data_IF_152665141943
#
_entry.id   IF_152665141943
#
_cell.length_a   1.000
_cell.length_b   1.000
_cell.length_c   1.000
_cell.angle_alpha   90.00
_cell.angle_beta   90.00
_cell.angle_gamma   90.00
#
_symmetry.space_group_name_H-M   'P 1'
#
loop_
_entity.id
_entity.type
_entity.pdbx_description
1 polymer ?
#
# COMPACT_ATOMS: atom_id res chain seq x y z
N UNK A 1 42.93 -27.17 -16.10
CA UNK A 1 42.87 -26.84 -15.16
C UNK A 1 42.74 -25.59 -14.09
N UNK A 2 42.27 -24.70 -14.46
CA UNK A 2 41.93 -22.98 -13.34
C UNK A 2 41.91 -23.64 -12.12
N UNK A 3 42.34 -23.10 -11.23
CA UNK A 3 42.49 -22.89 -9.61
C UNK A 3 40.75 -22.57 -9.38
N UNK A 4 40.38 -22.82 -8.13
CA UNK A 4 39.27 -22.05 -7.71
C UNK A 4 39.73 -20.93 -6.68
N UNK A 5 39.24 -19.49 -7.41
CA UNK A 5 39.35 -18.13 -6.37
C UNK A 5 37.98 -18.59 -4.96
N UNK A 6 38.13 -19.23 -3.84
CA UNK A 6 37.80 -18.90 -3.12
C UNK A 6 37.07 -17.34 -2.59
N UNK A 7 36.64 -17.14 -2.62
CA UNK A 7 36.40 -15.47 -1.88
C UNK A 7 35.83 -15.96 -1.01
N UNK A 8 36.59 -15.80 0.50
CA UNK A 8 36.08 -15.27 1.33
C UNK A 8 35.44 -14.34 2.04
N UNK A 9 34.08 -14.48 1.90
CA UNK A 9 33.06 -13.47 2.11
C UNK A 9 33.50 -12.54 4.03
N UNK A 10 33.43 -11.93 4.21
CA UNK A 10 34.21 -10.81 5.43
C UNK A 10 32.97 -11.17 6.23
N UNK A 11 33.10 -11.01 7.74
CA UNK A 11 32.39 -11.65 8.84
C UNK A 11 31.13 -10.74 9.21
N UNK A 12 31.11 -9.57 8.10
CA UNK A 12 29.79 -8.43 8.39
C UNK A 12 28.85 -8.77 7.32
N UNK A 13 29.04 -9.66 5.98
CA UNK A 13 28.49 -9.75 5.01
C UNK A 13 27.48 -11.22 5.71
N UNK A 14 28.50 -12.22 6.25
CA UNK A 14 27.70 -13.32 6.76
C UNK A 14 26.87 -12.82 7.71
N UNK A 15 27.15 -12.05 8.74
CA UNK A 15 26.13 -11.61 9.46
C UNK A 15 24.58 -11.00 8.58
N UNK A 16 24.88 -10.10 7.30
CA UNK A 16 23.72 -9.04 6.95
C UNK A 16 23.25 -10.86 5.84
N UNK A 17 23.49 -11.67 5.35
CA UNK A 17 23.40 -12.99 4.94
C UNK A 17 22.37 -13.80 5.62
N UNK A 18 23.13 -14.17 6.82
CA UNK A 18 22.07 -14.63 7.98
C UNK A 18 20.72 -13.99 8.85
N UNK A 19 20.61 -12.42 8.40
CA UNK A 19 19.31 -11.81 8.73
C UNK A 19 18.56 -11.51 8.17
N UNK A 20 19.28 -11.54 6.24
CA UNK A 20 18.21 -11.83 5.31
C UNK A 20 17.69 -13.52 5.36
N UNK A 21 18.43 -13.88 5.24
CA UNK A 21 17.74 -15.36 5.35
C UNK A 21 16.89 -15.84 6.59
N UNK A 22 16.54 -14.84 7.97
CA UNK A 22 15.90 -14.99 9.07
C UNK A 22 14.29 -13.99 8.57
N UNK A 23 14.30 -13.65 7.80
CA UNK A 23 12.73 -12.62 6.83
C UNK A 23 11.96 -13.76 6.98
N UNK A 24 11.43 -14.79 7.87
CA UNK A 24 10.27 -15.72 7.39
C UNK A 24 9.72 -14.13 6.84
N UNK A 25 8.63 -14.33 6.04
CA UNK A 25 7.08 -14.32 5.41
C UNK A 25 6.21 -14.65 6.96
N UNK A 26 5.68 -14.14 6.88
CA UNK A 26 4.14 -14.59 7.67
C UNK A 26 4.01 -15.56 6.42
N UNK A 27 4.08 -17.27 6.63
CA UNK A 27 3.71 -18.43 6.00
C UNK A 27 2.24 -18.15 6.20
N UNK A 28 1.66 -17.66 5.15
CA UNK A 28 0.15 -17.81 4.50
C UNK A 28 0.27 -19.26 4.07
N UNK A 29 0.03 -20.11 5.33
CA UNK A 29 -0.35 -21.62 5.09
C UNK A 29 -1.23 -22.22 3.79
N UNK A 30 -0.86 -21.95 2.80
CA UNK A 30 -1.71 -23.05 1.56
C UNK A 30 -2.40 -24.00 2.33
N UNK A 31 -3.37 -23.90 3.13
CA UNK A 31 -4.55 -24.99 2.81
C UNK A 31 -5.11 -25.06 1.47
N UNK A 32 -5.10 -26.09 0.77
CA UNK A 32 -5.88 -26.27 0.38
C UNK A 32 -7.50 -26.45 0.47
N UNK A 33 -8.44 -25.58 0.85
CA UNK A 33 -9.88 -25.53 1.02
C UNK A 33 -9.71 -24.09 0.25
N UNK A 34 -10.22 -24.29 -1.24
CA UNK A 34 -10.96 -23.06 -1.53
C UNK A 34 -11.58 -22.15 -0.83
N UNK A 35 -11.01 -21.49 0.27
CA UNK A 35 -11.59 -20.29 1.08
C UNK A 35 -11.33 -19.27 0.58
N UNK A 36 -12.05 -18.03 -0.21
CA UNK A 36 -11.49 -17.17 -0.82
C UNK A 36 -11.28 -16.21 0.09
N UNK A 37 -10.06 -15.75 0.60
CA UNK A 37 -9.59 -15.13 1.81
C UNK A 37 -9.94 -13.39 1.38
N UNK A 38 -11.06 -13.19 1.61
CA UNK A 38 -11.83 -11.91 1.51
C UNK A 38 -10.52 -11.13 1.75
N UNK A 39 -9.67 -10.34 1.07
CA UNK A 39 -8.84 -9.30 1.16
C UNK A 39 -9.49 -7.89 1.67
N UNK A 40 -9.23 -7.43 3.44
CA UNK A 40 -10.12 -6.23 3.99
C UNK A 40 -9.27 -5.01 3.79
N UNK A 41 -9.51 -4.12 4.04
CA UNK A 41 -9.10 -3.15 4.45
C UNK A 41 -8.51 -3.28 5.85
N UNK A 42 -7.32 -2.19 6.13
CA UNK A 42 -6.94 -2.51 7.83
C UNK A 42 -7.67 -2.29 8.54
N UNK A 43 -7.92 -2.71 9.50
CA UNK A 43 -8.94 -2.59 10.61
C UNK A 43 -9.54 -1.14 11.14
N UNK A 44 -8.01 -0.57 11.36
CA UNK A 44 -8.45 0.88 11.93
C UNK A 44 -9.34 1.42 10.72
N UNK A 45 -8.81 1.56 9.31
CA UNK A 45 -9.41 2.23 8.18
C UNK A 45 -11.23 1.44 8.03
N UNK A 46 -11.10 0.34 8.22
CA UNK A 46 -12.22 -0.38 8.06
C UNK A 46 -13.67 0.58 9.33
N UNK A 47 -12.80 0.06 10.49
CA UNK A 47 -13.74 1.11 11.62
C UNK A 47 -14.27 2.45 11.80
N UNK A 48 -13.11 3.50 10.53
CA UNK A 48 -13.68 4.87 10.17
C UNK A 48 -14.32 4.76 9.45
N UNK A 49 -14.07 4.21 8.47
CA UNK A 49 -15.21 4.06 7.35
C UNK A 49 -17.15 3.61 7.69
N UNK A 50 -16.64 2.54 9.05
CA UNK A 50 -17.92 2.17 9.19
C UNK A 50 -18.77 3.21 10.18
N UNK A 51 -18.29 3.48 10.96
CA UNK A 51 -18.39 4.85 11.90
C UNK A 51 -18.60 5.95 11.27
N UNK A 52 -18.38 6.36 10.08
CA UNK A 52 -18.52 7.59 9.39
C UNK A 52 -20.20 6.93 9.06
N UNK A 53 -20.28 5.77 8.24
CA UNK A 53 -21.42 5.46 7.87
C UNK A 53 -22.31 5.73 8.05
N UNK A 54 -22.41 4.92 9.76
CA UNK A 54 -23.63 4.86 10.79
C UNK A 54 -24.33 6.39 11.28
N UNK A 55 -22.97 7.48 10.43
CA UNK A 55 -23.19 8.77 11.25
C UNK A 55 -23.78 9.71 10.28
N UNK A 56 -23.96 9.32 8.98
CA UNK A 56 -24.16 10.18 7.85
C UNK A 56 -25.49 9.67 7.29
N UNK A 57 -26.56 11.14 6.91
CA UNK A 57 -27.90 10.68 6.77
C UNK A 57 -28.36 10.75 4.82
N UNK A 58 -26.65 10.85 4.13
CA UNK A 58 -26.76 10.58 2.92
C UNK A 58 -26.19 9.48 2.43
N UNK A 59 -26.52 9.44 0.88
CA UNK A 59 -26.63 8.50 0.20
C UNK A 59 -25.50 9.17 -1.06
N UNK A 60 -24.84 7.85 -2.13
CA UNK A 60 -24.20 8.25 -3.22
C UNK A 60 -23.15 8.49 -3.39
N UNK A 61 -22.73 9.82 -4.60
CA UNK A 61 -21.17 10.01 -4.32
C UNK A 61 -21.02 10.93 -2.80
N UNK A 62 -21.76 11.46 -2.64
CA UNK A 62 -21.81 12.46 -1.35
C UNK A 62 -21.18 11.87 -0.28
N UNK A 63 -21.91 10.69 0.17
CA UNK A 63 -21.63 10.14 1.27
C UNK A 63 -20.27 8.85 0.88
N UNK A 64 -20.02 8.80 -0.29
CA UNK A 64 -18.56 8.04 -0.68
C UNK A 64 -17.83 8.98 -0.29
N UNK A 65 -17.66 10.26 -0.70
CA UNK A 65 -16.63 11.65 -0.35
C UNK A 65 -16.41 11.61 0.84
N UNK A 66 -17.11 11.62 1.87
CA UNK A 66 -17.18 11.19 3.45
C UNK A 66 -16.69 9.57 4.03
N UNK A 67 -16.58 9.03 3.72
CA UNK A 67 -16.38 7.55 3.84
C UNK A 67 -15.02 7.59 3.60
N UNK A 68 -14.50 8.25 2.29
CA UNK A 68 -13.14 8.35 1.70
C UNK A 68 -12.14 8.88 2.81
N UNK A 69 -12.59 9.93 2.35
CA UNK A 69 -12.08 11.32 3.86
C UNK A 69 -11.98 10.28 5.07
N UNK A 70 -12.77 9.63 5.62
CA UNK A 70 -12.95 9.01 6.97
C UNK A 70 -11.53 7.89 6.75
N UNK A 71 -11.49 7.01 6.06
CA UNK A 71 -10.94 5.89 5.86
C UNK A 71 -8.88 6.58 5.66
N UNK A 72 -9.32 7.74 4.61
CA UNK A 72 -7.88 8.26 4.60
C UNK A 72 -7.21 8.86 5.53
N UNK A 73 -8.11 9.75 6.24
CA UNK A 73 -7.94 10.34 7.85
C UNK A 73 -7.34 9.48 8.98
N UNK A 74 -8.11 8.35 9.11
CA UNK A 74 -7.64 7.40 9.87
C UNK A 74 -6.28 6.75 9.71
N UNK A 75 -5.77 6.54 8.44
CA UNK A 75 -4.53 5.79 8.12
C UNK A 75 -3.57 6.80 8.54
N UNK A 76 -3.61 8.18 8.34
CA UNK A 76 -2.51 9.27 8.52
C UNK A 76 -1.76 9.06 9.12
N UNK A 77 -2.26 8.72 10.93
CA UNK A 77 -1.54 8.99 11.83
C UNK A 77 -1.10 7.43 12.65
N UNK A 78 -1.49 6.69 11.52
CA UNK A 78 -0.66 5.36 11.73
C UNK A 78 0.43 5.49 11.32
N UNK A 79 0.46 6.12 9.90
CA UNK A 79 2.02 5.92 8.98
C UNK A 79 2.81 6.95 9.58
N UNK A 80 2.23 8.10 10.57
CA UNK A 80 3.36 9.02 11.34
C UNK A 80 3.99 8.72 12.26
N UNK A 81 3.01 7.72 12.96
CA UNK A 81 3.60 6.98 14.40
C UNK A 81 5.15 6.29 14.09
N UNK A 82 4.97 5.63 12.49
CA UNK A 82 6.01 5.04 12.42
C UNK A 82 7.12 4.89 11.24
N UNK A 83 7.96 6.28 11.04
CA UNK A 83 8.42 7.08 10.13
C UNK A 83 9.48 5.88 9.52
N UNK A 84 10.00 5.49 10.71
CA UNK A 84 11.05 4.65 10.97
C UNK A 84 10.75 3.14 10.17
N UNK A 85 9.63 2.89 10.23
CA UNK A 85 9.01 1.42 9.61
C UNK A 85 8.75 1.85 8.01
N UNK A 86 8.54 3.10 7.30
CA UNK A 86 8.51 3.48 6.26
C UNK A 86 9.95 3.70 5.29
N UNK A 87 10.58 4.50 6.23
CA UNK A 87 12.13 4.35 5.81
C UNK A 87 13.10 2.75 5.74
N UNK A 88 12.66 2.08 6.47
CA UNK A 88 13.38 0.67 6.22
C UNK A 88 12.27 -0.36 4.98
N UNK A 89 10.71 0.02 4.62
CA UNK A 89 10.73 -0.59 3.90
C UNK A 89 10.65 -0.08 2.24
N UNK A 90 11.27 1.51 2.18
CA UNK A 90 11.37 1.87 0.98
C UNK A 90 13.17 1.47 0.59
N UNK A 91 14.24 1.61 1.65
CA UNK A 91 15.64 1.17 1.57
C UNK A 91 15.46 -0.27 0.90
N UNK A 92 14.63 -1.25 1.55
CA UNK A 92 14.46 -2.65 0.86
C UNK A 92 14.25 -3.05 -0.38
N UNK A 93 12.67 -1.82 -0.35
CA UNK A 93 12.39 -1.77 -1.92
C UNK A 93 13.31 -1.08 -2.89
N UNK A 94 13.92 -0.11 -2.68
CA UNK A 94 15.01 0.76 -3.48
C UNK A 94 16.10 -0.58 -4.07
N UNK A 95 16.66 -1.26 -2.62
CA UNK A 95 17.60 -1.82 -3.00
C UNK A 95 17.47 -3.35 -3.57
N UNK A 96 16.09 -3.60 -3.39
CA UNK A 96 15.77 -5.20 -4.49
C UNK A 96 15.67 -4.41 -6.28
N UNK A 97 15.14 -3.17 -6.45
CA UNK A 97 15.05 -2.67 -7.38
C UNK A 97 16.31 -2.48 -8.29
N UNK A 98 17.42 -2.06 -6.94
CA UNK A 98 18.64 -1.51 -7.48
C UNK A 98 19.44 -3.16 -7.95
N UNK A 99 19.01 -4.15 -7.85
CA UNK A 99 19.69 -5.12 -8.05
C UNK A 99 19.19 -5.86 -9.07
N UNK A 100 17.60 -5.50 -9.12
CA UNK A 100 17.24 -6.16 -10.48
C UNK A 100 17.47 -5.34 -11.96
N UNK A 101 17.85 -3.70 -11.42
CA UNK A 101 18.23 -2.74 -12.50
C UNK A 101 19.78 -2.66 -13.14
N UNK A 102 20.75 -3.32 -12.27
CA UNK A 102 22.15 -3.34 -12.32
C UNK A 102 22.61 -4.21 -13.62
N UNK A 103 21.91 -5.65 -13.52
CA UNK A 103 22.24 -6.31 -14.06
C UNK A 103 21.52 -6.73 -15.64
N UNK A 104 20.09 -5.94 -15.51
CA UNK A 104 19.44 -6.49 -16.65
C UNK A 104 18.53 -5.08 -17.07
N UNK A 105 18.83 -5.54 -18.91
CA UNK A 105 18.46 -4.42 -19.92
C UNK A 105 16.87 -4.78 -19.97
N UNK A 106 16.16 -6.06 -19.82
CA UNK A 106 14.73 -5.74 -20.34
C UNK A 106 14.03 -5.68 -18.47
N UNK A 107 12.53 -4.73 -18.94
CA UNK A 107 11.75 -4.75 -18.20
C UNK A 107 10.81 -5.32 -17.26
N UNK A 108 11.45 -6.44 -17.08
CA UNK A 108 10.81 -7.22 -16.15
C UNK A 108 10.88 -7.44 -14.70
N UNK A 109 9.28 -7.34 -13.92
CA UNK A 109 8.93 -6.92 -12.57
C UNK A 109 9.93 -7.11 -11.63
N UNK A 110 10.64 -7.43 -10.62
CA UNK A 110 10.96 -7.90 -9.58
C UNK A 110 9.79 -8.51 -8.92
N UNK A 111 9.46 -9.84 -8.90
CA UNK A 111 8.59 -10.63 -8.01
C UNK A 111 8.39 -10.32 -6.75
N UNK A 112 9.24 -9.57 -5.77
CA UNK A 112 9.06 -9.61 -4.42
C UNK A 112 8.65 -8.05 -4.47
N UNK A 113 9.19 -7.09 -5.65
CA UNK A 113 8.65 -6.12 -5.14
C UNK A 113 6.94 -5.78 -5.82
N UNK A 114 7.28 -6.28 -6.61
CA UNK A 114 5.89 -6.91 -7.69
C UNK A 114 4.95 -7.13 -6.52
N UNK A 115 5.37 -8.70 -5.54
CA UNK A 115 4.30 -8.83 -4.39
C UNK A 115 3.70 -7.57 -3.76
N UNK A 116 4.52 -7.00 -3.33
CA UNK A 116 4.30 -6.22 -2.08
C UNK A 116 3.18 -4.93 -2.79
N UNK A 117 3.47 -4.66 -4.13
CA UNK A 117 2.28 -4.00 -4.66
C UNK A 117 1.09 -4.73 -4.71
N UNK A 118 1.23 -5.61 -5.39
CA UNK A 118 -0.43 -5.88 -5.52
C UNK A 118 -0.93 -6.47 -4.19
N UNK A 119 -0.27 -6.45 -2.97
CA UNK A 119 -0.58 -6.51 -1.61
C UNK A 119 -1.54 -5.16 -1.16
N UNK A 120 -0.59 -3.97 -1.83
CA UNK A 120 -1.27 -2.87 -0.96
C UNK A 120 -2.25 -2.42 -2.15
N UNK A 121 -2.29 -2.86 -3.38
CA UNK A 121 -3.48 -2.39 -4.70
C UNK A 121 -4.63 -3.54 -4.05
N UNK A 122 -4.50 -4.63 -3.24
CA UNK A 122 -5.29 -5.41 -2.98
C UNK A 122 -6.26 -4.35 -1.75
N UNK A 123 -5.31 -4.07 -0.71
CA UNK A 123 -5.75 -3.51 0.85
C UNK A 123 -6.48 -2.68 0.29
N UNK A 124 -6.22 -1.68 -0.66
CA UNK A 124 -6.43 -0.32 -1.14
C UNK A 124 -7.51 -0.41 -1.58
N UNK A 125 -7.76 -1.63 -2.89
CA UNK A 125 -8.91 -2.11 -3.50
C UNK A 125 -10.12 -2.35 -2.64
N UNK A 126 -9.87 -3.46 -1.31
CA UNK A 126 -11.31 -3.75 -0.28
C UNK A 126 -11.67 -2.36 0.14
N UNK A 127 -10.58 -1.37 0.84
CA UNK A 127 -11.04 -0.15 1.26
C UNK A 127 -12.21 0.50 0.15
N UNK A 128 -11.78 0.94 -0.98
CA UNK A 128 -12.47 1.37 -2.06
C UNK A 128 -14.22 0.29 -2.44
N UNK A 129 -14.16 -0.57 -2.31
CA UNK A 129 -15.31 -1.61 -2.38
C UNK A 129 -16.43 -1.45 -1.35
N UNK A 130 -15.61 -1.01 0.01
CA UNK A 130 -16.40 -1.05 1.21
C UNK A 130 -17.18 0.44 1.01
N UNK A 131 -16.26 1.46 0.98
CA UNK A 131 -17.03 3.06 0.53
C UNK A 131 -17.89 2.53 -0.36
N UNK A 132 -17.82 2.43 -1.35
CA UNK A 132 -19.07 2.02 -2.51
C UNK A 132 -20.31 1.71 -2.31
N UNK A 133 -19.96 0.33 -1.50
CA UNK A 133 -20.98 -0.38 -1.12
C UNK A 133 -21.73 0.66 0.18
N UNK A 134 -20.97 1.06 1.41
CA UNK A 134 -21.62 1.96 1.89
C UNK A 134 -22.11 2.99 1.73
N UNK A 135 -21.80 3.86 0.29
CA UNK A 135 -22.61 5.00 -0.50
C UNK A 135 -23.72 4.63 -1.25
N UNK A 136 -24.08 3.30 -1.42
CA UNK A 136 -24.66 3.07 -2.75
C UNK A 136 -24.22 3.82 -4.11
N UNK A 137 -22.80 3.50 -4.13
CA UNK A 137 -22.60 4.22 -5.58
C UNK A 137 -21.58 2.96 -6.43
N UNK A 138 -21.42 3.65 -7.47
CA UNK A 138 -20.62 2.88 -8.06
C UNK A 138 -19.20 3.39 -8.83
N UNK A 139 -17.95 2.37 -9.16
CA UNK A 139 -16.90 3.05 -9.54
C UNK A 139 -16.85 2.71 -11.20
N UNK A 140 -16.66 4.13 -11.57
CA UNK A 140 -16.66 4.18 -13.19
C UNK A 140 -15.87 3.21 -14.09
N UNK A 141 -14.55 3.62 -13.44
CA UNK A 141 -13.08 2.46 -13.61
C UNK A 141 -13.05 1.46 -12.66
N UNK A 142 -12.29 0.58 -13.35
CA UNK A 142 -11.89 -1.04 -12.35
C UNK A 142 -11.06 -0.41 -11.39
N UNK A 143 -11.58 -1.11 -9.53
CA UNK A 143 -11.27 -0.63 -8.71
C UNK A 143 -10.00 -1.28 -8.35
N UNK A 144 -9.12 -1.64 -9.36
CA UNK A 144 -7.78 -2.26 -9.24
C UNK A 144 -7.19 -0.73 -9.77
N UNK A 145 -7.22 -0.47 -10.99
CA UNK A 145 -6.88 0.68 -11.42
C UNK A 145 -6.80 2.26 -11.12
N UNK A 146 -7.98 2.49 -10.02
CA UNK A 146 -8.23 3.30 -9.02
C UNK A 146 -7.16 3.09 -7.70
N UNK A 147 -7.60 1.78 -7.25
CA UNK A 147 -6.26 1.05 -6.17
C UNK A 147 -4.55 1.78 -6.73
N UNK A 148 -4.33 1.29 -7.86
CA UNK A 148 -3.44 1.49 -8.06
C UNK A 148 -2.44 3.20 -7.63
N UNK A 149 -4.04 4.20 -8.86
CA UNK A 149 -3.35 5.18 -8.48
C UNK A 149 -3.55 5.55 -6.70
N UNK A 150 -4.64 5.63 -5.91
CA UNK A 150 -3.91 5.68 -4.85
C UNK A 150 -3.01 5.57 -3.98
N UNK A 151 -2.56 4.19 -4.12
CA UNK A 151 -1.16 3.62 -3.86
C UNK A 151 -0.25 4.88 -4.47
N UNK A 152 -0.16 5.15 -5.71
CA UNK A 152 0.79 5.59 -6.09
C UNK A 152 0.98 7.21 -5.33
N UNK A 153 0.10 7.32 -5.44
CA UNK A 153 -0.58 8.93 -4.60
C UNK A 153 0.32 9.22 -3.10
N UNK A 154 -0.03 7.78 -2.28
CA UNK A 154 0.40 7.78 -1.31
C UNK A 154 1.71 7.26 -0.97
N UNK A 155 2.40 6.42 -1.80
CA UNK A 155 3.59 6.35 -1.95
C UNK A 155 4.53 7.84 -1.98
N UNK A 156 4.17 8.81 -2.93
CA UNK A 156 4.91 9.52 -3.23
C UNK A 156 4.35 10.68 -1.99
N UNK A 157 3.49 11.15 -1.71
CA UNK A 157 2.46 11.71 -0.17
C UNK A 157 4.34 11.39 0.88
N UNK A 158 3.63 10.12 1.56
CA UNK A 158 4.41 9.55 2.77
C UNK A 158 6.07 9.81 2.23
N UNK A 159 6.68 10.00 0.92
CA UNK A 159 8.25 9.99 0.78
C UNK A 159 8.26 11.47 1.12
N UNK A 160 7.46 12.35 0.16
CA UNK A 160 7.64 13.85 0.42
C UNK A 160 7.85 14.25 1.95
N UNK A 161 6.90 13.86 2.64
CA UNK A 161 6.62 14.05 3.96
C UNK A 161 7.76 13.71 4.85
N UNK A 162 8.20 12.40 4.46
CA UNK A 162 9.24 12.26 5.26
C UNK A 162 10.93 12.86 4.94
N UNK A 163 10.60 13.93 3.89
CA UNK A 163 11.82 14.69 3.31
C UNK A 163 11.47 16.25 3.92
N UNK A 164 9.99 16.70 4.55
CA UNK A 164 10.02 18.00 4.61
C UNK A 164 9.19 18.17 5.94
N UNK A 165 8.49 16.64 6.56
CA UNK A 165 7.76 16.89 7.91
C UNK A 165 6.63 17.93 7.68
N UNK A 166 6.09 18.34 6.61
CA UNK A 166 4.95 19.19 6.12
C UNK A 166 3.80 18.34 6.22
N UNK A 167 3.34 18.70 7.77
CA UNK A 167 1.70 18.04 7.94
C UNK A 167 0.75 18.72 7.03
N UNK A 168 0.65 20.04 6.78
CA UNK A 168 -0.13 20.87 6.20
C UNK A 168 -0.23 20.46 5.02
N UNK A 169 0.85 20.81 4.22
CA UNK A 169 1.07 20.14 2.71
C UNK A 169 0.52 19.05 2.69
N UNK A 170 0.60 17.83 3.20
CA UNK A 170 0.51 16.50 2.80
C UNK A 170 -1.12 16.25 3.49
N UNK A 171 -1.75 16.86 4.34
CA UNK A 171 -3.04 16.98 4.36
C UNK A 171 -4.58 17.48 3.07
N UNK A 172 -3.43 18.44 2.90
CA UNK A 172 -3.88 18.93 1.52
C UNK A 172 -3.78 17.85 0.22
N UNK A 173 -2.78 17.75 -0.33
CA UNK A 173 -2.57 16.11 -0.70
C UNK A 173 -3.90 14.99 -1.08
N UNK A 174 -3.62 15.09 0.79
CA UNK A 174 -4.87 13.59 0.93
C UNK A 174 -5.99 14.05 0.52
N UNK A 175 -6.51 15.17 1.03
CA UNK A 175 -7.85 16.07 0.37
C UNK A 175 -8.23 16.04 -1.07
N UNK A 176 -7.12 16.09 -1.79
CA UNK A 176 -7.20 15.98 -3.46
C UNK A 176 -7.16 14.86 -3.65
N UNK A 177 -6.38 13.57 -3.16
CA UNK A 177 -6.93 12.09 -3.42
C UNK A 177 -8.22 12.47 -3.68
N UNK A 178 -8.67 12.32 -2.25
CA UNK A 178 -10.47 12.11 -1.74
C UNK A 178 -11.26 12.74 -2.90
N UNK A 179 -11.00 14.16 -3.17
CA UNK A 179 -11.70 14.54 -4.37
C UNK A 179 -11.55 14.02 -5.90
N UNK A 180 -10.54 13.75 -6.16
CA UNK A 180 -10.00 12.98 -7.39
C UNK A 180 -10.52 12.09 -7.18
N UNK A 181 -10.43 10.98 -6.01
CA UNK A 181 -11.12 9.49 -6.25
C UNK A 181 -12.94 9.77 -6.21
N UNK A 182 -13.20 10.56 -5.55
CA UNK A 182 -14.74 10.76 -5.84
C UNK A 182 -15.57 11.14 -6.77
N UNK A 183 -14.57 11.57 -7.74
CA UNK A 183 -15.03 11.95 -9.15
C UNK A 183 -15.12 10.67 -9.97
N UNK A 184 -14.58 9.87 -9.48
CA UNK A 184 -14.37 8.32 -10.38
C UNK A 184 -15.72 7.49 -10.02
N UNK A 185 -16.53 8.04 -9.62
CA UNK A 185 -18.02 7.38 -9.03
C UNK A 185 -19.01 8.07 -9.47
N UNK A 186 -20.34 7.42 -9.57
CA UNK A 186 -21.49 7.82 -9.47
C UNK A 186 -22.32 7.51 -8.60
N UNK A 187 -23.47 7.66 -8.76
CA UNK A 187 -24.94 7.43 -7.66
C UNK A 187 -25.03 5.96 -8.32
N UNK A 188 -25.19 5.21 -7.99
CA UNK A 188 -26.31 4.28 -7.94
C UNK A 188 -27.91 3.89 -8.54
#
# INVERSE_FOLDING_TARGET
MPGAISEDLQPVERAAQARCAAFRPRESSLSASGEIIEVRPRPTVEEAVEKAAAAIDCTGTRALRVLLHAGVSALWPAIKAAPHKQIRTYESTIEALRRQWADRTDPVADPAVAALFRDLDAEVGAFLRLCAERSNSEWLEPVEAIAAYAVAVMQGTVLRWLADCDDETTLVVLDDLVSSLSTKAVDR
#
